data_IF_378152789943
#
_entry.id   IF_378152789943
#
_cell.length_a   1.000
_cell.length_b   1.000
_cell.length_c   1.000
_cell.angle_alpha   90.00
_cell.angle_beta   90.00
_cell.angle_gamma   90.00
#
_symmetry.space_group_name_H-M   'P 1'
#
loop_
_entity.id
_entity.type
_entity.pdbx_description
1 polymer ?
#
# COMPACT_ATOMS: atom_id res chain seq x y z
N UNK A 1 -0.87 -5.37 8.49
CA UNK A 1 -0.24 -4.22 8.16
C UNK A 1 -1.62 -2.98 7.75
N UNK A 2 -2.31 -2.99 7.11
CA UNK A 2 -3.23 -1.98 6.57
C UNK A 2 -3.74 -1.17 7.90
N UNK A 3 -4.50 -1.72 8.67
CA UNK A 3 -4.90 -1.81 10.09
C UNK A 3 -3.81 -0.62 11.25
N UNK A 4 -2.58 -1.00 10.74
CA UNK A 4 -1.35 -0.27 11.47
C UNK A 4 -0.93 1.22 10.27
N UNK A 5 -1.09 1.22 9.23
CA UNK A 5 -1.10 2.26 8.38
C UNK A 5 -1.83 3.36 8.71
N UNK A 6 -3.49 3.00 8.46
CA UNK A 6 -4.24 3.03 8.54
C UNK A 6 -4.62 4.27 9.80
N UNK A 7 -3.89 3.37 11.28
CA UNK A 7 -3.78 4.01 12.64
C UNK A 7 -2.79 5.47 12.52
N UNK A 8 -1.93 5.49 11.60
CA UNK A 8 -0.75 6.32 11.25
C UNK A 8 -1.49 7.29 10.42
N UNK A 9 -2.60 7.53 10.10
CA UNK A 9 -3.40 8.75 9.05
C UNK A 9 -2.47 10.36 9.26
N UNK A 10 -2.38 10.27 10.62
CA UNK A 10 -1.64 11.84 10.47
C UNK A 10 -0.40 12.25 10.11
N UNK A 11 0.67 11.23 9.75
CA UNK A 11 1.69 11.54 8.67
C UNK A 11 1.39 11.05 7.24
N UNK A 12 1.43 12.25 6.52
CA UNK A 12 1.19 12.29 5.02
C UNK A 12 1.46 10.94 4.29
N UNK A 13 3.11 10.43 4.21
CA UNK A 13 3.29 9.46 3.75
C UNK A 13 2.30 7.83 3.81
N UNK A 14 2.30 7.94 5.51
CA UNK A 14 1.11 6.85 5.67
C UNK A 14 -0.24 6.57 4.87
N UNK A 15 -1.07 7.77 5.03
CA UNK A 15 -2.32 7.90 4.62
C UNK A 15 -1.79 7.87 2.73
N UNK A 16 -0.87 8.51 1.74
CA UNK A 16 -0.38 8.48 0.83
C UNK A 16 -0.40 6.55 0.34
N UNK A 17 0.19 6.34 0.76
CA UNK A 17 0.86 4.60 0.56
C UNK A 17 -0.92 4.15 0.67
N UNK A 18 -1.43 4.52 1.85
CA UNK A 18 -2.82 3.26 2.61
C UNK A 18 -3.58 3.79 0.91
N UNK A 19 -3.97 4.72 0.50
CA UNK A 19 -4.66 5.28 -0.85
C UNK A 19 -4.15 5.12 -2.41
N UNK A 20 -2.74 5.25 -2.30
CA UNK A 20 -2.22 4.18 -3.91
C UNK A 20 -2.76 2.57 -3.94
N UNK A 21 -2.35 2.41 -2.78
CA UNK A 21 -2.50 0.66 -2.24
C UNK A 21 -3.88 0.59 -2.68
N UNK A 22 -4.80 1.24 -2.67
CA UNK A 22 -6.27 1.00 -2.74
C UNK A 22 -6.62 1.55 -3.92
N UNK A 23 -6.36 2.27 -4.72
CA UNK A 23 -6.28 2.96 -6.19
C UNK A 23 -5.77 1.58 -7.18
N UNK A 24 -4.53 0.99 -6.66
CA UNK A 24 -4.01 -0.09 -7.57
C UNK A 24 -4.55 -1.24 -7.66
N UNK A 25 -5.14 -1.47 -6.28
CA UNK A 25 -6.20 -2.90 -6.45
C UNK A 25 -7.26 -2.68 -6.93
N UNK A 26 -7.47 -1.56 -7.22
CA UNK A 26 -8.95 -1.52 -7.76
C UNK A 26 -8.67 -1.43 -9.47
N UNK A 27 -7.87 -0.78 -9.48
CA UNK A 27 -7.32 -0.92 -11.17
C UNK A 27 -6.85 -1.99 -11.63
N UNK A 28 -5.95 -2.98 -11.11
CA UNK A 28 -5.18 -4.38 -11.46
C UNK A 28 -7.18 -5.68 -11.52
N UNK A 29 -8.36 -4.64 -10.67
CA UNK A 29 -8.98 -5.36 -10.73
C UNK A 29 -8.89 -6.67 -9.43
N UNK A 30 -8.30 -6.49 -8.46
CA UNK A 30 -8.21 -7.27 -7.47
C UNK A 30 -9.42 -7.09 -6.81
N UNK A 31 -9.40 -5.86 -6.59
CA UNK A 31 -10.75 -5.12 -5.86
C UNK A 31 -11.96 -4.85 -6.35
N UNK A 32 -12.92 -4.78 -6.23
CA UNK A 32 -14.54 -3.99 -6.75
C UNK A 32 -15.67 -3.54 -5.96
N UNK A 33 -15.60 -2.29 -5.80
CA UNK A 33 -16.94 -1.54 -5.22
C UNK A 33 -16.51 -0.29 -4.40
N UNK A 34 -17.05 -0.02 -3.94
CA UNK A 34 -16.95 1.36 -3.14
C UNK A 34 -16.45 1.39 -1.56
N UNK A 35 -16.37 -0.06 -0.95
CA UNK A 35 -16.02 0.00 0.28
C UNK A 35 -14.58 0.44 0.60
N UNK A 36 -14.40 0.78 1.75
CA UNK A 36 -12.90 1.04 2.49
C UNK A 36 -11.85 -0.07 1.84
N UNK A 37 -10.43 -0.14 1.67
CA UNK A 37 -9.80 -1.65 1.15
C UNK A 37 -9.79 -2.26 2.66
N UNK A 38 -9.52 -1.88 4.04
CA UNK A 38 -9.95 -3.13 5.19
C UNK A 38 -11.01 -4.10 5.22
N UNK A 39 -12.16 -3.11 4.76
CA UNK A 39 -13.37 -3.73 4.78
C UNK A 39 -13.38 -5.07 3.64
N UNK A 40 -13.03 -4.39 2.33
CA UNK A 40 -13.08 -5.37 1.20
C UNK A 40 -12.28 -5.90 1.79
N UNK A 41 -11.07 -6.16 2.08
CA UNK A 41 -10.11 -7.65 2.34
C UNK A 41 -10.72 -8.72 3.78
N UNK A 42 -11.18 -7.78 4.52
CA UNK A 42 -11.60 -9.14 5.31
C UNK A 42 -13.47 -9.41 5.36
N UNK A 43 -13.46 -9.49 4.10
CA UNK A 43 -14.82 -10.22 3.17
C UNK A 43 -14.39 -11.12 2.63
N UNK A 44 -12.62 -11.16 1.86
CA UNK A 44 -12.65 -11.97 1.19
C UNK A 44 -12.08 -13.46 1.59
N UNK A 45 -12.31 -14.50 0.91
CA UNK A 45 -12.10 -15.68 1.47
C UNK A 45 -10.08 -15.88 1.35
N UNK A 46 -10.05 -17.27 2.01
CA UNK A 46 -8.52 -17.35 2.18
C UNK A 46 -7.60 -16.95 0.41
N UNK A 47 -7.97 -18.09 -0.32
CA UNK A 47 -7.06 -17.76 -1.73
C UNK A 47 -7.30 -16.25 -2.13
N UNK A 48 -8.62 -15.22 -2.17
CA UNK A 48 -8.39 -14.32 -2.79
C UNK A 48 -7.29 -13.40 -1.75
N UNK A 49 -7.44 -13.57 0.06
CA UNK A 49 -6.92 -13.00 0.71
C UNK A 49 -5.57 -12.93 -0.03
N UNK A 50 -4.71 -14.00 -0.48
CA UNK A 50 -3.62 -14.53 -0.39
C UNK A 50 -2.84 -13.80 -1.95
N UNK A 51 -3.55 -14.05 -2.77
CA UNK A 51 -3.94 -13.24 -4.28
C UNK A 51 -3.68 -11.77 -3.91
N UNK A 52 -4.48 -11.34 -3.18
CA UNK A 52 -4.32 -9.99 -2.82
C UNK A 52 -2.84 -9.83 -1.99
N UNK A 53 -2.44 -10.55 -1.04
CA UNK A 53 -1.00 -9.99 -0.51
C UNK A 53 0.03 -10.32 -1.21
N UNK A 54 0.03 -11.12 -2.27
CA UNK A 54 0.99 -11.45 -3.03
C UNK A 54 1.07 -10.36 -4.66
N UNK A 55 0.10 -10.00 -4.41
CA UNK A 55 -0.41 -8.32 -5.01
C UNK A 55 0.84 -6.99 -4.65
N UNK A 56 0.07 -6.91 -3.40
CA UNK A 56 0.55 -5.99 -2.32
C UNK A 56 1.91 -6.11 -2.10
N UNK A 57 2.57 -7.44 -2.48
CA UNK A 57 3.78 -7.39 -2.15
C UNK A 57 5.12 -6.91 -3.23
N UNK A 58 4.14 -7.58 -4.21
CA UNK A 58 4.86 -7.06 -5.98
C UNK A 58 4.29 -5.57 -5.79
N UNK A 59 4.12 -4.70 -5.75
CA UNK A 59 3.58 -3.66 -5.83
C UNK A 59 4.67 -2.74 -4.89
N UNK A 60 4.99 -3.25 -3.38
CA UNK A 60 5.88 -2.80 -2.68
C UNK A 60 7.08 -2.81 -2.82
N UNK A 61 7.38 -4.15 -3.83
CA UNK A 61 8.97 -4.28 -3.95
C UNK A 61 9.48 -3.34 -5.02
N UNK A 62 8.50 -3.26 -6.07
CA UNK A 62 8.43 -1.83 -7.24
C UNK A 62 8.69 -0.85 -6.23
N UNK A 63 7.88 -0.50 -5.63
CA UNK A 63 7.87 1.13 -5.32
C UNK A 63 8.96 1.71 -4.21
N UNK A 64 9.72 -0.21 -3.55
CA UNK A 64 11.08 0.49 -2.92
C UNK A 64 11.93 0.34 -4.01
N UNK A 65 12.40 -0.61 -5.06
CA UNK A 65 12.98 0.06 -5.82
C UNK A 65 12.80 1.37 -6.52
N UNK A 66 11.79 1.72 -6.93
CA UNK A 66 11.85 3.29 -7.17
C UNK A 66 12.30 4.52 -6.17
N UNK A 67 11.37 3.81 -4.99
CA UNK A 67 12.10 4.94 -3.73
C UNK A 67 13.94 5.41 -3.70
N UNK A 68 14.68 3.62 -3.91
CA UNK A 68 15.49 3.79 -3.80
C UNK A 68 16.59 4.31 -4.89
N UNK A 69 15.88 4.07 -6.04
CA UNK A 69 16.65 4.93 -7.61
C UNK A 69 16.34 6.38 -7.15
N UNK A 70 14.79 6.90 -7.08
CA UNK A 70 14.92 8.68 -7.08
C UNK A 70 14.49 9.21 -5.87
N UNK A 71 14.89 8.72 -4.87
CA UNK A 71 14.98 9.55 -3.54
C UNK A 71 16.27 9.57 -3.20
N UNK A 72 17.03 10.47 -3.54
CA UNK A 72 18.75 10.89 -3.02
C UNK A 72 18.61 10.41 -1.52
N UNK A 73 18.70 9.97 -0.20
CA UNK A 73 18.72 9.62 0.71
C UNK A 73 19.01 11.35 1.09
N UNK A 74 17.84 12.26 2.17
CA UNK A 74 18.08 13.46 2.89
C UNK A 74 19.71 13.09 3.05
N UNK A 75 19.94 14.10 2.45
CA UNK A 75 21.44 14.48 2.45
C UNK A 75 21.72 14.35 3.93
N UNK A 76 23.00 13.54 4.53
CA UNK A 76 23.32 13.88 6.09
C UNK A 76 23.51 15.83 5.87
N UNK A 77 22.70 16.17 6.57
CA UNK A 77 23.55 17.45 7.25
C UNK A 77 24.51 17.38 8.66
N UNK A 78 25.39 17.20 7.76
CA UNK A 78 26.47 16.67 9.37
C UNK A 78 26.76 18.14 9.92
N UNK A 79 26.50 18.36 11.00
CA UNK A 79 27.29 19.30 11.82
C UNK A 79 28.04 18.92 13.03
#
# INVERSE_FOLDING_TARGET
AFAFVKSKNKEKAYELIYKQTEEWLKESGCLSGQEELIEQIIKKNSTDYRYLTNEVLALFNWLRRFSEGLIKGEVDDEN
#
